data_IF_724405140743
#
_entry.id   IF_724405140743
#
_cell.length_a   1.000
_cell.length_b   1.000
_cell.length_c   1.000
_cell.angle_alpha   90.00
_cell.angle_beta   90.00
_cell.angle_gamma   90.00
#
_symmetry.space_group_name_H-M   'P 1'
#
loop_
_entity.id
_entity.type
_entity.pdbx_description
1 polymer ?
#
# COMPACT_ATOMS: atom_id res chain seq x y z
N UNK A 1 11.65 -12.55 -0.40
CA UNK A 1 10.14 -12.60 -0.96
C UNK A 1 9.84 -11.39 -0.36
N UNK A 2 9.48 -10.15 -0.96
CA UNK A 2 8.44 -8.75 0.06
C UNK A 2 7.29 -8.83 -0.18
N UNK A 3 6.78 -8.31 0.49
CA UNK A 3 5.15 -8.33 0.84
C UNK A 3 4.92 -6.55 1.08
N UNK A 4 4.15 -6.63 0.00
CA UNK A 4 3.23 -5.39 0.38
C UNK A 4 2.35 -5.24 1.27
N UNK A 5 1.92 -4.12 2.48
CA UNK A 5 1.16 -4.34 3.45
C UNK A 5 0.73 -3.10 3.19
N UNK A 6 -0.94 -2.90 3.88
CA UNK A 6 -1.74 -1.46 4.43
C UNK A 6 -2.09 -1.64 5.45
N UNK A 7 -1.96 -0.38 5.46
CA UNK A 7 -2.74 0.30 7.34
C UNK A 7 -3.87 0.73 6.70
N UNK A 8 -4.84 0.25 7.54
CA UNK A 8 -6.58 0.78 7.55
C UNK A 8 -6.41 1.56 8.80
N UNK A 9 -7.90 2.43 8.39
CA UNK A 9 -8.33 2.92 9.01
C UNK A 9 -10.05 2.91 8.96
N UNK A 10 -10.97 2.28 9.61
CA UNK A 10 -11.99 2.31 9.28
C UNK A 10 -13.03 1.97 7.52
N UNK A 11 -11.54 0.52 7.00
CA UNK A 11 -11.12 0.43 6.15
C UNK A 11 -10.82 1.33 4.70
N UNK A 12 -10.28 2.22 5.35
CA UNK A 12 -9.83 3.28 4.29
C UNK A 12 -8.26 3.21 4.39
N UNK A 13 -7.48 3.17 3.21
CA UNK A 13 -6.32 2.93 3.21
C UNK A 13 -5.27 4.30 3.87
N UNK A 14 -5.05 4.39 4.85
CA UNK A 14 -4.18 5.37 5.64
C UNK A 14 -2.20 5.42 4.68
N UNK A 15 -2.31 4.24 5.11
CA UNK A 15 -0.37 4.08 4.96
C UNK A 15 -0.35 2.58 4.21
N UNK A 16 0.98 2.62 3.07
CA UNK A 16 1.35 1.64 2.58
C UNK A 16 2.51 1.18 2.84
N UNK A 17 3.40 0.07 3.20
CA UNK A 17 4.69 -0.05 3.48
C UNK A 17 5.00 -1.59 2.88
N UNK A 18 6.00 -2.23 2.90
CA UNK A 18 6.67 -2.99 2.25
C UNK A 18 7.53 -4.06 3.44
N UNK A 19 7.60 -4.97 3.48
CA UNK A 19 8.62 -5.87 4.36
C UNK A 19 8.94 -7.47 4.14
N UNK A 20 9.70 -7.40 4.09
CA UNK A 20 10.49 -8.99 3.60
C UNK A 20 10.23 -9.93 4.66
N UNK A 21 9.88 -9.58 5.66
CA UNK A 21 9.22 -10.90 6.65
C UNK A 21 8.06 -10.95 6.99
N UNK A 22 7.34 -11.86 6.46
CA UNK A 22 6.13 -12.29 6.52
C UNK A 22 4.86 -12.02 7.58
N UNK A 23 5.56 -11.69 9.00
CA UNK A 23 4.99 -11.53 10.07
C UNK A 23 4.39 -9.46 9.99
N UNK A 24 2.97 -9.42 9.66
CA UNK A 24 2.57 -8.12 9.75
C UNK A 24 2.32 -7.55 10.74
N UNK A 25 1.98 -8.78 12.00
CA UNK A 25 1.87 -8.16 13.49
C UNK A 25 2.91 -7.42 14.05
N UNK A 26 4.23 -7.85 13.62
CA UNK A 26 5.43 -7.36 13.81
C UNK A 26 5.66 -5.81 13.45
N UNK A 27 5.59 -6.05 12.05
CA UNK A 27 5.41 -4.45 11.65
C UNK A 27 3.53 -3.72 12.34
N UNK A 28 2.55 -3.81 12.41
CA UNK A 28 1.56 -3.16 13.30
C UNK A 28 2.33 -2.57 14.04
N UNK A 29 2.93 -3.50 15.21
CA UNK A 29 3.42 -2.79 16.38
C UNK A 29 4.90 -1.99 16.51
N UNK A 30 5.41 -2.09 15.39
CA UNK A 30 6.57 -1.29 14.86
C UNK A 30 6.08 0.42 15.07
N UNK A 31 4.89 -0.15 13.75
CA UNK A 31 4.21 1.34 13.54
C UNK A 31 3.77 1.95 14.54
N UNK A 32 3.16 1.33 15.57
CA UNK A 32 2.62 1.69 16.85
C UNK A 32 4.01 2.31 17.66
N UNK A 33 4.48 1.73 17.54
CA UNK A 33 5.86 2.00 18.53
C UNK A 33 6.97 3.77 17.91
N UNK A 34 6.67 3.70 16.46
CA UNK A 34 6.88 4.83 15.84
C UNK A 34 6.22 5.90 15.62
N UNK A 35 5.01 5.70 16.38
CA UNK A 35 3.90 6.84 16.20
C UNK A 35 3.86 7.36 17.54
N UNK A 36 4.26 6.77 18.75
CA UNK A 36 5.21 7.46 20.13
C UNK A 36 6.54 8.30 19.54
N UNK A 37 7.27 7.85 18.89
CA UNK A 37 8.38 8.63 18.71
C UNK A 37 8.45 9.03 17.36
N UNK A 38 7.70 9.68 16.72
CA UNK A 38 7.08 10.41 15.68
C UNK A 38 5.93 10.61 15.58
N UNK A 39 5.08 11.36 16.08
CA UNK A 39 4.14 11.59 16.21
C UNK A 39 3.19 12.29 15.02
N UNK A 40 4.07 13.20 14.36
CA UNK A 40 4.06 14.39 13.06
C UNK A 40 3.61 13.06 12.37
N UNK A 41 4.65 12.08 11.70
CA UNK A 41 4.29 10.86 10.77
C UNK A 41 2.89 9.66 10.94
N UNK A 42 2.42 10.03 11.85
CA UNK A 42 1.46 8.92 12.37
C UNK A 42 0.39 9.00 13.55
N UNK A 43 0.32 10.43 13.29
CA UNK A 43 -0.76 10.96 13.72
C UNK A 43 -2.17 10.45 14.37
N UNK A 44 -2.64 9.85 13.04
CA UNK A 44 -3.92 9.28 13.03
C UNK A 44 -3.77 8.30 14.03
N UNK A 45 -2.49 7.44 13.93
CA UNK A 45 -2.24 5.64 14.40
C UNK A 45 -2.55 6.34 15.68
N UNK A 46 -1.85 7.16 16.26
CA UNK A 46 -1.84 7.69 17.90
C UNK A 46 -3.54 8.34 18.48
N UNK A 47 -4.60 9.01 17.60
CA UNK A 47 -5.31 9.32 17.75
C UNK A 47 -6.24 7.98 17.61
N UNK A 48 -6.45 6.83 17.04
CA UNK A 48 -6.94 5.69 17.29
C UNK A 48 -6.75 4.84 18.56
N UNK A 49 -5.48 4.84 19.07
CA UNK A 49 -4.90 4.76 20.43
C UNK A 49 -6.12 5.07 21.54
N UNK A 50 -6.15 6.65 21.44
CA UNK A 50 -7.21 7.50 22.37
C UNK A 50 -8.20 6.96 22.33
N UNK A 51 -8.50 6.47 21.37
CA UNK A 51 -10.34 6.20 21.51
C UNK A 51 -10.30 4.44 21.72
N UNK A 52 -9.33 3.52 22.06
CA UNK A 52 -9.31 2.12 22.34
C UNK A 52 -8.90 1.65 21.14
N UNK A 53 -8.85 2.01 19.84
CA UNK A 53 -8.76 1.50 18.77
C UNK A 53 -7.75 1.02 17.97
N UNK A 54 -7.52 -0.14 17.32
CA UNK A 54 -5.70 -0.50 16.22
C UNK A 54 -6.15 0.16 15.02
N UNK A 55 -5.02 0.51 14.11
CA UNK A 55 -4.72 0.46 12.67
C UNK A 55 -4.96 -1.18 12.30
N UNK A 56 -6.15 -1.75 11.23
CA UNK A 56 -6.07 -2.98 10.63
C UNK A 56 -4.53 -3.17 9.66
N UNK A 57 -3.87 -4.16 9.70
CA UNK A 57 -2.75 -4.56 9.07
C UNK A 57 -3.79 -5.77 7.81
N UNK A 58 -3.37 -5.23 6.78
CA UNK A 58 -3.79 -6.66 5.37
C UNK A 58 -2.57 -6.85 4.67
N UNK A 59 -2.02 -7.62 4.11
CA UNK A 59 -1.41 -8.12 2.83
C UNK A 59 -1.76 -7.70 1.66
N UNK A 60 -1.28 -6.90 0.65
CA UNK A 60 -1.81 -6.50 -0.66
C UNK A 60 -1.05 -7.67 -1.31
N UNK A 61 0.01 -8.08 -1.67
CA UNK A 61 0.68 -7.91 -3.14
C UNK A 61 2.16 -8.83 -2.12
N UNK A 62 2.55 -9.81 -2.33
CA UNK A 62 3.69 -10.46 -2.49
C UNK A 62 4.49 -10.58 -3.77
N UNK A 63 6.12 -10.19 -3.68
CA UNK A 63 6.84 -10.35 -4.89
C UNK A 63 8.00 -11.03 -4.47
N UNK A 64 9.03 -11.40 -5.52
CA UNK A 64 10.42 -12.00 -5.32
C UNK A 64 11.17 -10.91 -5.40
N UNK A 65 12.29 -10.76 -4.33
CA UNK A 65 13.12 -9.53 -4.00
C UNK A 65 14.31 -9.02 -5.57
N UNK A 66 13.94 -9.97 -6.66
CA UNK A 66 14.41 -9.76 -7.74
C UNK A 66 13.56 -8.42 -8.66
N UNK A 67 12.47 -8.46 -8.43
CA UNK A 67 11.39 -7.58 -8.54
C UNK A 67 10.87 -6.77 -8.05
N UNK A 68 11.35 -6.45 -7.43
CA UNK A 68 11.51 -5.15 -6.66
C UNK A 68 11.32 -3.84 -6.90
N UNK A 69 12.29 -3.54 -7.43
CA UNK A 69 12.22 -2.34 -8.24
C UNK A 69 11.11 -1.86 -9.29
N UNK A 70 10.71 -3.22 -10.03
CA UNK A 70 9.46 -2.90 -10.76
C UNK A 70 8.46 -2.68 -9.66
N UNK A 71 7.80 -3.69 -9.01
CA UNK A 71 7.17 -3.36 -8.09
C UNK A 71 6.85 -1.79 -7.53
N UNK A 72 7.86 -1.10 -7.02
CA UNK A 72 7.83 -0.25 -6.32
C UNK A 72 7.58 0.80 -7.05
N UNK A 73 8.41 0.97 -8.11
CA UNK A 73 7.65 1.85 -9.44
C UNK A 73 6.50 1.88 -9.44
N UNK A 74 5.72 0.73 -10.04
CA UNK A 74 4.00 0.16 -10.04
C UNK A 74 3.17 0.58 -8.45
N UNK A 75 3.88 0.51 -7.72
CA UNK A 75 2.91 0.90 -6.56
C UNK A 75 2.64 2.30 -5.90
N UNK A 76 4.42 3.15 -6.07
CA UNK A 76 4.06 4.76 -6.41
C UNK A 76 3.01 5.41 -7.17
N UNK A 77 3.01 4.92 -8.74
CA UNK A 77 2.68 5.34 -9.49
C UNK A 77 0.43 5.11 -8.66
N UNK A 78 0.52 4.41 -8.38
CA UNK A 78 -0.44 3.31 -8.45
C UNK A 78 -1.24 4.17 -6.96
N UNK A 79 -0.03 4.75 -6.03
CA UNK A 79 -0.85 5.57 -4.68
C UNK A 79 -1.09 6.22 -4.75
N UNK A 80 -0.26 7.48 -5.47
CA UNK A 80 -1.08 8.60 -6.20
C UNK A 80 -2.18 8.99 -6.15
N UNK A 81 -2.50 7.64 -7.09
CA UNK A 81 -4.04 7.42 -7.36
C UNK A 81 -5.31 6.96 -6.17
N UNK A 82 -4.75 6.17 -5.64
CA UNK A 82 -5.39 5.39 -4.56
C UNK A 82 -5.32 5.74 -3.52
N UNK A 83 -4.87 7.07 -3.13
CA UNK A 83 -5.11 7.94 -1.62
C UNK A 83 -6.42 8.86 -1.83
N UNK A 84 -7.15 8.04 -0.88
CA UNK A 84 -8.91 8.32 -1.21
C UNK A 84 -10.24 7.27 -1.35
N UNK A 85 -9.68 6.18 -1.80
CA UNK A 85 -10.42 4.71 -1.95
C UNK A 85 -10.50 4.48 -1.01
N UNK A 86 -12.17 3.81 -0.60
CA UNK A 86 -12.59 3.32 0.34
C UNK A 86 -12.58 1.80 0.06
N UNK A 87 -11.81 1.06 0.71
CA UNK A 87 -11.78 -0.40 0.43
C UNK A 87 -13.49 -1.13 0.85
N UNK A 88 -14.00 -0.70 -0.82
CA UNK A 88 -15.84 -1.37 -0.94
C UNK A 88 -15.03 -2.55 -1.49
N UNK A 89 -15.56 -3.65 -0.59
CA UNK A 89 -15.32 -5.06 -1.32
C UNK A 89 -14.82 -5.11 -2.86
N UNK A 90 -13.87 -6.34 -2.02
CA UNK A 90 -12.68 -7.54 -3.23
C UNK A 90 -12.27 -7.10 -4.80
N UNK A 91 -12.65 -6.13 -5.53
CA UNK A 91 -12.05 -5.56 -6.24
C UNK A 91 -10.38 -4.89 -6.12
N UNK A 92 -9.89 -6.18 -5.58
CA UNK A 92 -8.60 -5.89 -5.27
C UNK A 92 -7.57 -6.03 -6.19
N UNK A 93 -6.83 -4.70 -6.86
CA UNK A 93 -5.74 -4.94 -6.72
C UNK A 93 -5.40 -5.57 -8.37
N UNK A 94 -5.90 -5.48 -9.76
CA UNK A 94 -5.77 -6.77 -11.00
C UNK A 94 -4.71 -5.77 -11.13
N UNK A 95 -3.24 -5.93 -10.58
CA UNK A 95 -2.11 -5.82 -11.58
C UNK A 95 -1.70 -5.87 -13.10
N UNK A 96 -3.07 -6.84 -13.77
CA UNK A 96 -3.44 -7.09 -15.16
C UNK A 96 -4.17 -6.02 -15.61
N UNK A 97 -5.32 -5.38 -15.26
CA UNK A 97 -5.92 -4.74 -15.34
C UNK A 97 -5.52 -3.37 -15.97
N UNK A 98 -4.41 -2.87 -15.29
CA UNK A 98 -3.32 -2.06 -15.05
C UNK A 98 -2.49 -2.37 -16.16
N UNK A 99 -1.65 -3.56 -16.36
CA UNK A 99 -0.75 -3.60 -17.50
C UNK A 99 -1.67 -3.67 -19.01
N UNK A 100 -2.83 -3.87 -18.96
CA UNK A 100 -3.76 -3.76 -20.20
C UNK A 100 -4.00 -2.34 -21.01
N UNK A 101 -3.90 -1.06 -19.39
CA UNK A 101 -4.13 0.00 -19.84
C UNK A 101 -2.70 0.76 -20.16
N UNK A 102 -1.84 0.02 -19.82
CA UNK A 102 -0.16 0.62 -19.99
C UNK A 102 0.59 -0.27 -21.47
N UNK A 103 -0.05 -1.32 -22.16
CA UNK A 103 0.09 -1.32 -23.29
C UNK A 103 -0.56 -0.69 -23.93
N UNK A 104 -1.90 0.03 -23.98
CA UNK A 104 -2.66 0.60 -24.74
C UNK A 104 -2.10 2.07 -24.88
N UNK A 105 -1.03 2.49 -23.96
CA UNK A 105 -0.31 4.13 -23.60
C UNK A 105 0.49 3.59 -24.41
N UNK A 106 1.42 2.41 -24.42
CA UNK A 106 2.75 2.45 -25.54
C UNK A 106 2.29 2.22 -27.12
N UNK A 107 1.15 1.85 -27.48
CA UNK A 107 0.37 1.65 -28.63
C UNK A 107 0.21 2.90 -29.36
N UNK A 108 -0.14 4.06 -28.51
CA UNK A 108 -0.39 5.92 -28.41
C UNK A 108 0.52 6.32 -28.99
N UNK A 109 1.67 5.88 -28.20
CA UNK A 109 3.01 6.81 -28.26
C UNK A 109 3.75 6.31 -29.62
N UNK A 110 3.24 5.81 -30.30
CA UNK A 110 3.96 4.89 -31.63
C UNK A 110 3.25 5.67 -32.75
N UNK A 111 2.42 6.50 -32.83
CA UNK A 111 1.63 6.80 -33.63
C UNK A 111 1.42 8.73 -33.85
N UNK A 112 2.72 8.99 -33.41
CA UNK A 112 2.84 10.75 -33.81
C UNK A 112 4.80 10.54 -33.91
N UNK A 113 4.56 10.31 -35.47
CA UNK A 113 5.83 10.83 -36.19
C UNK A 113 5.78 11.61 -36.91
#
# INVERSE_FOLDING_TARGET
>A
MTTIYVLLENDQIRYIGKTRKTDLKEKLFQHMDEAYSNPEKFEWIGNLFKEGRTPDIKPVFTYQDEEADYYEKLFISDYKFFSGLKLTSQEYFRPELFLKKLSKIKESSTEEK
#
